data_IF_576330460590
#
_entry.id   IF_576330460590
#
_cell.length_a   1.000
_cell.length_b   1.000
_cell.length_c   1.000
_cell.angle_alpha   90.00
_cell.angle_beta   90.00
_cell.angle_gamma   90.00
#
_symmetry.space_group_name_H-M   'P 1'
#
loop_
_entity.id
_entity.type
_entity.pdbx_description
1 polymer ?
#
# COMPACT_ATOMS: atom_id res chain seq x y z
N UNK A 1 -2.94 14.94 17.30
CA UNK A 1 -1.75 15.86 16.33
C UNK A 1 -1.84 15.58 14.96
N UNK A 2 -2.29 14.40 14.26
CA UNK A 2 -1.91 14.40 13.28
C UNK A 2 -2.85 14.88 12.02
N UNK A 3 -4.07 16.00 12.63
CA UNK A 3 -4.89 16.93 11.41
C UNK A 3 -4.29 17.50 11.22
N UNK A 4 -3.02 18.39 11.15
CA UNK A 4 -2.59 19.63 11.45
C UNK A 4 -1.27 19.61 10.81
N UNK A 5 -0.62 18.99 9.96
CA UNK A 5 0.36 18.44 9.41
C UNK A 5 0.39 18.15 8.02
N UNK A 6 -0.19 18.72 6.42
CA UNK A 6 -0.36 18.08 5.29
C UNK A 6 0.08 16.52 5.39
N UNK A 7 -1.00 15.95 5.47
CA UNK A 7 -0.96 14.32 5.62
C UNK A 7 -0.97 14.20 4.22
N UNK A 8 -0.13 14.94 3.05
CA UNK A 8 -0.01 14.55 1.54
C UNK A 8 1.00 13.97 1.73
N UNK A 9 0.98 12.78 1.14
CA UNK A 9 2.40 11.97 1.29
C UNK A 9 2.29 10.45 0.11
N UNK A 10 3.63 10.03 -0.31
CA UNK A 10 3.21 9.25 -1.19
C UNK A 10 3.95 8.09 -0.52
N UNK A 11 3.22 6.54 -0.28
CA UNK A 11 4.00 5.82 0.74
C UNK A 11 4.36 4.94 -1.00
N UNK A 12 5.40 3.91 -0.90
CA UNK A 12 5.96 3.22 -2.02
C UNK A 12 5.64 2.06 -1.48
N UNK A 13 5.08 0.92 -1.67
CA UNK A 13 4.72 -0.36 -0.91
C UNK A 13 5.00 -1.06 -2.33
N UNK A 14 5.57 -2.40 -1.85
CA UNK A 14 5.45 -3.56 -2.67
C UNK A 14 4.42 -4.66 -2.01
N UNK A 15 3.79 -5.89 -2.83
CA UNK A 15 3.24 -6.44 -2.35
C UNK A 15 3.07 -8.34 -3.25
N UNK A 16 2.59 -8.77 -2.68
CA UNK A 16 2.97 -9.96 -3.36
C UNK A 16 1.25 -10.58 -3.34
N UNK A 17 0.14 -10.88 -4.71
CA UNK A 17 -0.60 -11.40 -5.13
C UNK A 17 -0.56 -13.03 -5.45
N UNK A 18 -1.32 -13.46 -4.61
CA UNK A 18 -1.62 -15.19 -5.31
C UNK A 18 -2.84 -14.59 -6.93
N UNK A 19 -2.48 -16.01 -7.00
CA UNK A 19 -3.77 -16.13 -8.24
C UNK A 19 -5.09 -15.96 -7.77
N UNK A 20 -5.40 -15.71 -6.96
CA UNK A 20 -6.81 -15.63 -6.69
C UNK A 20 -7.01 -14.26 -6.28
N UNK A 21 -6.13 -12.94 -6.30
CA UNK A 21 -6.35 -11.60 -6.45
C UNK A 21 -6.24 -11.19 -4.78
N UNK A 22 -5.78 -12.47 -3.84
CA UNK A 22 -5.40 -12.00 -2.24
C UNK A 22 -3.65 -12.16 -2.06
N UNK A 23 -3.81 -10.72 -1.16
CA UNK A 23 -2.77 -9.87 -1.05
C UNK A 23 -1.95 -11.32 0.08
N UNK A 24 -0.59 -11.59 -0.06
CA UNK A 24 -0.11 -12.54 0.80
C UNK A 24 1.26 -12.12 1.06
N UNK A 25 1.87 -10.85 0.88
CA UNK A 25 2.75 -10.40 1.80
C UNK A 25 2.69 -8.59 1.04
N UNK A 26 3.09 -7.62 2.31
CA UNK A 26 3.26 -6.52 2.14
C UNK A 26 4.63 -5.81 2.34
N UNK A 27 5.06 -5.26 1.81
CA UNK A 27 6.18 -4.43 2.22
C UNK A 27 6.71 -3.03 1.92
N UNK A 28 6.39 -2.04 2.53
CA UNK A 28 6.70 -0.66 2.50
C UNK A 28 8.20 -0.79 1.98
N UNK A 29 8.61 -0.16 0.79
CA UNK A 29 9.41 0.73 0.11
C UNK A 29 10.29 1.40 -0.03
N UNK A 30 8.63 2.65 0.52
CA UNK A 30 9.46 4.42 0.68
C UNK A 30 8.13 4.51 1.65
N UNK A 31 8.53 4.60 2.68
CA UNK A 31 8.01 5.62 3.45
C UNK A 31 7.51 6.90 3.30
N UNK A 32 6.33 7.16 3.73
CA UNK A 32 5.46 8.36 3.72
C UNK A 32 6.16 9.59 4.49
N UNK A 33 7.31 9.46 5.14
CA UNK A 33 7.64 10.35 6.40
C UNK A 33 6.78 10.50 7.33
N UNK A 34 5.95 9.92 7.35
CA UNK A 34 4.89 9.62 8.86
C UNK A 34 4.79 8.37 9.15
N UNK A 35 4.92 7.65 10.39
CA UNK A 35 4.75 6.31 11.16
C UNK A 35 3.06 6.42 11.32
N UNK A 36 2.53 7.16 11.41
CA UNK A 36 1.04 6.89 11.54
C UNK A 36 0.82 6.34 10.39
N UNK A 37 0.78 7.21 9.10
CA UNK A 37 0.44 6.68 7.78
C UNK A 37 0.77 5.92 7.29
N UNK A 38 1.90 5.17 7.69
CA UNK A 38 2.46 3.97 7.26
C UNK A 38 2.04 2.95 7.57
N UNK A 39 2.16 3.08 9.14
CA UNK A 39 1.34 2.11 9.91
C UNK A 39 -0.30 1.54 9.20
N UNK A 40 -0.82 2.87 8.97
CA UNK A 40 -2.19 2.93 8.56
C UNK A 40 -2.57 2.10 6.71
N UNK A 41 -1.55 2.61 6.14
CA UNK A 41 -0.97 1.73 5.30
C UNK A 41 -0.80 0.33 5.24
N UNK A 42 -0.05 -0.19 6.08
CA UNK A 42 0.56 -2.24 6.63
C UNK A 42 -0.84 -2.57 6.92
N UNK A 43 -1.75 -1.88 7.86
CA UNK A 43 -3.12 -2.39 8.00
C UNK A 43 -3.92 -2.14 6.92
N UNK A 44 -4.49 -1.32 6.50
CA UNK A 44 -5.22 -1.42 5.28
C UNK A 44 -4.52 -2.35 4.54
N UNK A 45 -3.62 -2.57 3.87
CA UNK A 45 -2.99 -3.68 2.95
C UNK A 45 -3.36 -5.17 3.80
N UNK A 46 -3.20 -5.26 5.05
CA UNK A 46 -3.19 -6.66 5.93
C UNK A 46 -4.71 -7.04 5.40
N UNK A 47 -4.85 -8.06 4.21
CA UNK A 47 -6.22 -8.63 4.21
C UNK A 47 -6.85 -8.48 3.27
N UNK A 48 -6.48 -7.26 2.89
CA UNK A 48 -6.30 -6.36 0.95
C UNK A 48 -6.73 -7.33 0.27
N UNK A 49 -8.06 -7.40 -1.00
CA UNK A 49 -8.24 -8.37 -1.75
C UNK A 49 -7.92 -7.32 -2.83
N UNK A 50 -6.63 -7.52 -3.65
CA UNK A 50 -6.88 -6.59 -5.14
C UNK A 50 -7.53 -7.02 -6.62
N UNK A 51 -7.84 -6.77 -7.32
CA UNK A 51 -7.99 -7.25 -8.38
C UNK A 51 -6.92 -8.28 -9.14
N UNK A 52 -7.35 -9.40 -9.40
CA UNK A 52 -6.26 -10.40 -9.61
C UNK A 52 -5.22 -9.96 -10.93
N UNK A 53 -4.06 -9.30 -10.90
CA UNK A 53 -3.47 -9.16 -11.93
C UNK A 53 -3.35 -9.88 -12.89
N UNK A 54 -3.59 -9.11 -14.33
CA UNK A 54 -3.86 -9.85 -15.64
C UNK A 54 -2.94 -10.91 -16.11
N UNK A 55 -3.16 -11.67 -16.45
CA UNK A 55 -2.67 -13.14 -16.86
C UNK A 55 -1.08 -12.92 -17.54
N UNK A 56 0.13 -13.09 -16.67
CA UNK A 56 1.26 -13.08 -17.37
C UNK A 56 2.43 -11.50 -16.67
N UNK A 57 1.80 -10.86 -15.43
CA UNK A 57 2.27 -10.24 -14.65
C UNK A 57 2.65 -10.78 -13.48
N UNK A 58 3.73 -10.69 -13.28
CA UNK A 58 4.45 -10.98 -11.95
C UNK A 58 3.49 -10.59 -10.36
N UNK A 59 3.31 -11.57 -9.99
CA UNK A 59 2.14 -11.66 -8.94
C UNK A 59 2.78 -10.62 -7.26
N UNK A 60 4.56 -10.03 -7.87
CA UNK A 60 4.85 -8.78 -7.14
C UNK A 60 4.62 -7.43 -7.67
N UNK A 61 3.45 -7.11 -6.73
CA UNK A 61 3.72 -5.55 -7.90
C UNK A 61 3.54 -4.05 -7.09
N UNK A 62 4.67 -3.59 -7.50
CA UNK A 62 5.21 -2.27 -6.97
C UNK A 62 4.00 -1.05 -7.31
N UNK A 63 3.48 -0.49 -6.20
CA UNK A 63 2.69 0.47 -6.44
C UNK A 63 3.20 2.19 -5.58
N UNK A 64 2.76 3.29 -5.50
CA UNK A 64 2.89 4.36 -4.67
C UNK A 64 1.25 4.28 -4.49
N UNK A 65 1.12 4.57 -3.31
CA UNK A 65 -0.27 4.92 -2.90
C UNK A 65 0.41 6.68 -2.18
N UNK A 66 -0.80 6.87 -2.35
CA UNK A 66 -0.85 8.72 -2.61
C UNK A 66 -2.14 8.76 -1.20
N UNK A 67 -1.48 9.49 -0.12
CA UNK A 67 -2.58 9.97 0.88
C UNK A 67 -3.19 11.60 0.12
N UNK A 68 -4.20 12.01 0.47
CA UNK A 68 -4.44 13.35 0.47
C UNK A 68 -5.94 13.51 1.58
N UNK A 69 -5.82 14.34 2.23
CA UNK A 69 -6.89 14.91 2.99
C UNK A 69 -7.71 15.87 2.09
N UNK A 70 -8.69 15.09 1.98
CA UNK A 70 -10.10 16.48 1.22
C UNK A 70 -10.60 17.35 2.61
#
# INVERSE_FOLDING_TARGET
AAKARHSEGTVRVSFMVAGSGRVTSVRITRSSGDPDLDRGVLDLLQGATVPAPPEGVSSRVDVPLTFSLR
#
